data_IF_736633659055
#
_entry.id   IF_736633659055
#
_cell.length_a   1.000
_cell.length_b   1.000
_cell.length_c   1.000
_cell.angle_alpha   90.00
_cell.angle_beta   90.00
_cell.angle_gamma   90.00
#
_symmetry.space_group_name_H-M   'P 1'
#
loop_
_entity.id
_entity.type
_entity.pdbx_description
1 polymer ?
#
# COMPACT_ATOMS: atom_id res chain seq x y z
N UNK A 1 54.85 58.71 -32.51
CA UNK A 1 53.70 59.36 -33.04
C UNK A 1 52.39 59.00 -31.63
N UNK A 2 52.07 59.98 -30.58
CA UNK A 2 50.81 60.13 -29.76
C UNK A 2 51.03 59.19 -28.93
N UNK A 3 50.81 59.64 -27.79
CA UNK A 3 51.14 61.11 -26.66
C UNK A 3 50.35 60.34 -25.36
N UNK A 4 51.46 60.66 -23.93
CA UNK A 4 51.31 61.35 -23.22
C UNK A 4 50.17 60.30 -21.79
N UNK A 5 50.75 60.29 -21.05
CA UNK A 5 51.18 60.44 -19.93
C UNK A 5 51.52 61.78 -18.45
N UNK A 6 50.36 61.05 -18.29
CA UNK A 6 50.51 62.09 -16.58
C UNK A 6 49.61 61.77 -15.31
N UNK A 7 50.41 61.52 -14.18
CA UNK A 7 50.00 61.46 -13.26
C UNK A 7 49.84 62.69 -12.45
N UNK A 8 48.85 62.71 -11.43
CA UNK A 8 49.13 63.64 -10.45
C UNK A 8 48.43 65.22 -10.28
N UNK A 9 47.49 66.12 -9.44
CA UNK A 9 47.29 65.65 -8.11
C UNK A 9 46.14 66.64 -7.44
N UNK A 10 45.26 65.96 -6.47
CA UNK A 10 44.79 67.08 -5.47
C UNK A 10 43.92 68.14 -5.58
N UNK A 11 42.62 68.51 -5.49
CA UNK A 11 42.33 69.62 -4.74
C UNK A 11 41.02 69.12 -3.82
N UNK A 12 41.09 69.53 -2.41
CA UNK A 12 39.77 69.15 -1.39
C UNK A 12 38.93 69.70 -1.82
N UNK A 13 37.45 70.10 -1.37
CA UNK A 13 36.57 70.63 -1.39
C UNK A 13 35.45 69.91 -0.38
N UNK A 14 34.83 70.43 0.46
CA UNK A 14 33.93 69.84 2.00
C UNK A 14 32.62 70.42 1.64
N UNK A 15 31.61 69.32 2.02
CA UNK A 15 30.25 69.94 2.31
C UNK A 15 29.14 70.01 1.14
N UNK A 16 28.26 69.17 1.40
CA UNK A 16 27.13 68.76 2.22
C UNK A 16 25.77 68.22 1.56
N UNK A 17 25.74 67.35 2.98
CA UNK A 17 24.94 66.04 3.08
C UNK A 17 23.46 66.17 1.96
N UNK A 18 22.96 64.98 1.61
CA UNK A 18 21.50 64.38 1.38
C UNK A 18 21.91 62.89 0.73
N UNK A 19 21.54 62.01 1.65
CA UNK A 19 21.49 60.72 1.35
C UNK A 19 19.92 60.42 1.16
N UNK A 20 19.80 59.87 -0.22
CA UNK A 20 19.31 58.27 -0.41
C UNK A 20 19.47 57.67 -1.76
N UNK A 21 20.02 57.11 -2.24
CA UNK A 21 19.88 56.64 -3.23
C UNK A 21 18.87 55.14 -2.74
N UNK A 22 17.70 55.50 -3.40
CA UNK A 22 16.85 54.39 -3.43
C UNK A 22 17.41 53.55 -4.63
N UNK A 23 18.28 52.75 -4.91
CA UNK A 23 18.27 51.99 -5.94
C UNK A 23 17.31 50.83 -5.44
N UNK A 24 16.58 50.30 -6.10
CA UNK A 24 14.98 49.65 -6.03
C UNK A 24 16.07 48.09 -6.52
N UNK A 25 16.02 47.09 -4.80
CA UNK A 25 16.12 46.12 -4.64
C UNK A 25 15.02 45.19 -5.57
N UNK A 26 14.48 44.87 -6.90
CA UNK A 26 14.11 43.84 -7.40
C UNK A 26 14.74 42.64 -7.01
N UNK A 27 14.44 42.04 -6.25
CA UNK A 27 14.96 40.42 -5.70
C UNK A 27 13.19 39.79 -7.15
N UNK A 28 13.92 39.22 -8.28
CA UNK A 28 13.12 38.81 -8.97
C UNK A 28 13.04 37.36 -8.27
N UNK A 29 12.24 36.70 -7.71
CA UNK A 29 12.47 35.13 -7.73
C UNK A 29 12.61 34.20 -8.50
N UNK A 30 13.77 34.07 -9.11
CA UNK A 30 13.99 33.32 -10.30
C UNK A 30 13.95 31.70 -10.23
N UNK A 31 12.92 31.21 -10.98
CA UNK A 31 12.44 30.16 -11.02
C UNK A 31 13.79 28.82 -10.66
N UNK A 32 14.53 28.08 -10.17
CA UNK A 32 15.62 27.87 -9.90
C UNK A 32 15.46 26.20 -10.52
N UNK A 33 14.32 25.69 -10.86
CA UNK A 33 15.05 24.35 -12.34
C UNK A 33 13.93 24.77 -13.57
N UNK A 34 14.99 24.72 -14.49
CA UNK A 34 14.40 24.55 -16.05
C UNK A 34 12.83 23.25 -16.02
N UNK A 35 12.04 23.90 -16.67
CA UNK A 35 10.70 23.44 -16.73
C UNK A 35 9.78 23.62 -15.69
N UNK A 36 9.93 24.18 -14.36
CA UNK A 36 9.11 24.73 -12.98
C UNK A 36 8.17 24.99 -13.61
N UNK A 37 6.87 24.43 -13.05
CA UNK A 37 5.47 25.01 -12.87
C UNK A 37 5.76 26.03 -11.92
N UNK A 38 5.32 27.57 -12.07
CA UNK A 38 5.01 28.69 -11.19
C UNK A 38 2.88 28.39 -10.41
N UNK A 39 3.05 28.09 -9.53
CA UNK A 39 1.79 28.43 -9.07
C UNK A 39 1.42 29.39 -7.40
N UNK A 40 0.49 30.11 -7.62
CA UNK A 40 -0.19 30.67 -6.55
C UNK A 40 -1.28 29.88 -5.14
N UNK A 41 -0.80 29.63 -4.43
CA UNK A 41 -1.84 28.88 -3.48
C UNK A 41 -2.23 29.62 -2.41
N UNK A 42 -3.74 29.86 -2.85
CA UNK A 42 -4.24 30.80 -1.42
C UNK A 42 -5.02 30.13 -0.60
N UNK A 43 -4.64 30.37 0.87
CA UNK A 43 -4.56 29.48 1.74
C UNK A 43 -6.63 29.48 2.14
N UNK A 44 -6.68 28.54 3.00
CA UNK A 44 -8.42 28.63 3.03
C UNK A 44 -8.53 29.43 4.43
N UNK A 45 -9.07 30.56 3.78
CA UNK A 45 -9.57 31.35 5.14
C UNK A 45 -11.47 31.24 5.49
N UNK A 46 -11.84 30.96 4.51
CA UNK A 46 -13.95 30.83 4.98
C UNK A 46 -14.49 30.23 3.21
N UNK A 47 -15.27 29.15 3.75
CA UNK A 47 -16.14 28.62 2.51
C UNK A 47 -16.49 29.91 1.54
N UNK A 48 -17.00 31.04 1.87
CA UNK A 48 -17.11 31.99 0.76
C UNK A 48 -16.07 32.96 -0.06
N UNK A 49 -14.48 32.24 0.93
CA UNK A 49 -13.64 33.08 -0.29
C UNK A 49 -13.17 31.97 -0.83
N UNK A 50 -13.19 30.79 -0.67
CA UNK A 50 -12.51 29.99 -1.57
C UNK A 50 -11.19 29.89 -1.69
N UNK A 51 -10.33 28.70 -2.07
CA UNK A 51 -8.62 28.01 -1.73
C UNK A 51 -8.42 27.84 -2.80
N UNK A 52 -7.14 27.93 -3.22
CA UNK A 52 -6.69 27.12 -4.55
C UNK A 52 -6.02 26.29 -4.09
N UNK A 53 -5.87 24.77 -4.73
CA UNK A 53 -4.91 23.08 -4.77
C UNK A 53 -3.80 23.56 -5.48
N UNK A 54 -2.70 22.54 -4.94
CA UNK A 54 -1.87 22.15 -6.07
C UNK A 54 -1.96 21.12 -6.27
N UNK A 55 -2.58 20.56 -7.83
CA UNK A 55 -2.95 19.69 -8.27
C UNK A 55 -1.98 18.84 -9.79
N UNK A 56 -0.67 18.45 -9.37
CA UNK A 56 -0.22 18.47 -10.93
C UNK A 56 -0.57 17.56 -11.84
N UNK A 57 -0.26 17.31 -12.88
CA UNK A 57 -1.05 16.49 -14.42
C UNK A 57 -0.64 15.28 -13.72
N UNK A 58 -1.94 14.28 -13.73
CA UNK A 58 -1.78 12.39 -13.24
C UNK A 58 -1.63 12.70 -11.53
N UNK A 59 -1.90 13.63 -11.10
CA UNK A 59 -2.19 13.42 -9.48
C UNK A 59 -3.37 13.38 -9.32
N UNK A 60 -3.78 12.65 -8.50
CA UNK A 60 -5.17 12.21 -7.93
C UNK A 60 -5.92 13.13 -6.97
N UNK A 61 -5.16 13.56 -6.22
CA UNK A 61 -5.73 14.12 -4.78
C UNK A 61 -4.92 15.14 -4.90
N UNK A 62 -5.17 16.57 -4.41
CA UNK A 62 -4.58 18.17 -3.98
C UNK A 62 -3.65 18.29 -2.88
N UNK A 63 -3.05 18.52 -2.41
CA UNK A 63 -2.74 19.35 -1.55
C UNK A 63 -2.91 21.19 -1.74
N UNK A 64 -3.19 21.51 -0.82
CA UNK A 64 -3.67 22.69 -0.11
C UNK A 64 -3.01 23.43 1.22
N UNK A 65 -3.35 24.63 1.06
CA UNK A 65 -3.09 25.82 2.59
C UNK A 65 -3.75 26.08 3.35
N UNK A 66 -3.60 25.52 4.38
CA UNK A 66 -4.47 25.91 5.37
C UNK A 66 -3.95 26.44 7.11
N UNK A 67 -3.97 27.77 7.53
CA UNK A 67 -3.38 27.94 8.75
C UNK A 67 -1.71 28.13 8.29
N UNK A 68 -1.37 28.34 7.60
CA UNK A 68 0.21 29.03 6.68
C UNK A 68 0.91 27.32 6.79
N UNK A 69 -0.06 26.41 6.81
CA UNK A 69 0.63 24.78 6.56
C UNK A 69 0.23 24.30 5.38
N UNK A 70 1.15 23.51 4.60
CA UNK A 70 0.28 22.61 3.60
C UNK A 70 0.15 21.26 3.99
N UNK A 71 -0.85 20.98 3.52
CA UNK A 71 -1.93 20.38 4.02
C UNK A 71 -2.30 19.10 2.82
N UNK A 72 -2.38 17.86 2.74
CA UNK A 72 -3.21 17.02 1.98
C UNK A 72 -3.55 15.62 2.54
N UNK A 73 -4.87 15.26 2.39
CA UNK A 73 -4.57 14.06 3.12
C UNK A 73 -4.20 12.98 2.63
N UNK A 74 -4.04 12.81 1.85
CA UNK A 74 -2.76 11.43 1.37
C UNK A 74 -1.59 12.04 0.81
N UNK A 75 -0.75 13.39 1.15
CA UNK A 75 0.13 13.50 1.28
C UNK A 75 0.90 13.51 2.48
N UNK A 76 2.77 13.29 2.02
CA UNK A 76 3.23 13.29 3.38
C UNK A 76 4.56 14.39 2.18
N UNK A 77 4.86 15.40 3.63
CA UNK A 77 6.28 16.45 3.11
C UNK A 77 7.18 16.19 3.98
N UNK A 78 8.24 16.94 3.32
CA UNK A 78 9.17 16.85 4.49
C UNK A 78 10.47 18.10 3.66
N UNK A 79 10.58 18.85 5.03
CA UNK A 79 11.58 19.97 4.11
C UNK A 79 12.97 19.57 3.75
N UNK A 80 13.96 20.24 2.78
CA UNK A 80 14.80 20.11 2.33
C UNK A 80 15.96 21.13 3.21
N UNK A 81 17.40 20.11 3.15
CA UNK A 81 18.17 21.36 3.54
C UNK A 81 17.98 22.35 2.32
N UNK A 82 18.39 21.74 0.61
CA UNK A 82 18.35 22.80 -0.10
C UNK A 82 17.49 23.88 -0.52
N UNK A 83 17.95 25.13 -0.76
CA UNK A 83 16.68 26.36 -0.87
C UNK A 83 16.41 26.48 -2.22
N UNK A 84 16.58 25.69 -2.93
CA UNK A 84 16.82 25.11 -4.53
C UNK A 84 16.40 24.05 -5.45
N UNK A 85 15.53 24.12 -6.10
CA UNK A 85 15.09 22.65 -6.77
C UNK A 85 16.10 21.94 -7.76
N UNK A 86 16.84 22.89 -7.79
CA UNK A 86 17.88 21.93 -8.79
C UNK A 86 18.73 21.47 -8.45
N UNK A 87 18.78 21.91 -6.97
CA UNK A 87 19.81 21.33 -5.91
C UNK A 87 19.30 20.08 -5.01
N UNK A 88 18.28 20.02 -5.40
CA UNK A 88 17.86 18.91 -4.66
C UNK A 88 17.49 17.66 -5.50
N UNK A 89 18.82 16.37 -5.31
CA UNK A 89 18.74 15.50 -6.53
C UNK A 89 18.19 14.39 -6.08
N UNK A 90 18.30 13.77 -4.48
CA UNK A 90 17.97 12.75 -3.84
C UNK A 90 16.59 12.86 -3.12
N UNK A 91 15.75 12.04 -3.59
CA UNK A 91 14.13 12.06 -2.60
C UNK A 91 14.83 11.49 -1.47
N UNK A 92 14.36 11.86 -0.70
CA UNK A 92 14.26 11.85 0.90
C UNK A 92 14.17 10.38 1.87
N UNK A 93 14.56 9.27 2.19
CA UNK A 93 14.05 8.13 2.39
C UNK A 93 13.22 8.35 3.31
N UNK A 94 12.42 6.87 3.75
CA UNK A 94 11.56 7.00 4.62
C UNK A 94 11.60 7.47 6.32
N UNK A 95 12.93 7.38 7.00
CA UNK A 95 13.29 7.73 7.60
C UNK A 95 13.69 9.32 7.66
N UNK A 96 13.43 10.07 6.86
CA UNK A 96 13.97 11.44 6.52
C UNK A 96 12.58 12.46 7.48
N UNK A 97 11.63 11.82 8.40
CA UNK A 97 10.60 12.27 9.38
C UNK A 97 9.44 13.41 8.28
N UNK A 98 9.11 12.18 7.56
CA UNK A 98 8.17 12.83 6.80
C UNK A 98 6.97 13.29 7.72
N UNK A 99 6.08 13.85 6.61
CA UNK A 99 4.79 14.72 8.08
C UNK A 99 3.39 14.87 6.83
N UNK A 100 1.96 14.59 7.46
CA UNK A 100 1.04 14.74 6.65
C UNK A 100 0.49 16.37 6.53
N UNK A 101 1.16 17.10 6.87
CA UNK A 101 1.31 18.65 6.65
C UNK A 101 2.72 19.12 7.64
N UNK A 102 3.11 20.25 7.19
CA UNK A 102 4.44 21.02 7.51
C UNK A 102 3.96 22.64 6.81
N UNK A 103 4.61 23.13 8.40
CA UNK A 103 4.52 24.65 8.43
C UNK A 103 5.36 25.35 6.79
N UNK A 104 4.78 26.31 6.94
CA UNK A 104 5.27 26.97 5.30
C UNK A 104 6.34 27.87 5.70
N UNK A 105 7.34 27.68 5.21
CA UNK A 105 8.32 29.26 5.28
C UNK A 105 8.91 29.67 4.28
N UNK A 106 9.52 31.00 4.46
CA UNK A 106 9.66 31.32 3.59
C UNK A 106 11.21 31.11 2.67
N UNK A 107 11.56 31.45 1.58
CA UNK A 107 12.67 30.56 0.66
C UNK A 107 12.84 29.23 1.25
N UNK A 108 11.93 28.37 1.49
CA UNK A 108 12.03 26.79 1.63
C UNK A 108 12.20 26.72 0.69
N UNK A 109 12.76 25.21 0.45
CA UNK A 109 12.25 24.11 -0.34
C UNK A 109 11.52 22.77 0.58
N UNK A 110 11.10 21.87 -0.45
CA UNK A 110 10.32 21.23 0.13
C UNK A 110 10.07 19.66 -0.88
N UNK A 111 10.04 18.24 -0.19
CA UNK A 111 9.46 17.29 -0.84
C UNK A 111 8.54 17.18 -0.57
N UNK A 112 7.15 16.81 -1.42
CA UNK A 112 6.16 15.92 -1.06
C UNK A 112 5.76 14.71 -2.14
N UNK A 113 5.20 14.00 -1.13
CA UNK A 113 4.71 12.37 -2.05
C UNK A 113 3.17 12.33 -1.74
N UNK A 114 2.51 11.52 -2.89
CA UNK A 114 1.05 11.01 -2.50
C UNK A 114 1.34 9.69 -3.15
N UNK A 115 0.57 8.57 -2.43
CA UNK A 115 -0.35 7.28 -2.98
C UNK A 115 -1.30 8.00 -4.03
N UNK A 116 -0.67 7.69 -5.56
CA UNK A 116 -1.82 7.83 -6.51
C UNK A 116 -2.93 6.78 -7.07
N UNK A 117 -3.45 6.87 -8.08
CA UNK A 117 -4.07 5.53 -8.21
C UNK A 117 -3.57 4.71 -9.05
N UNK A 118 -2.13 5.03 -8.95
CA UNK A 118 -1.36 4.23 -10.17
C UNK A 118 -0.19 3.80 -9.63
N UNK A 119 0.07 4.53 -9.21
CA UNK A 119 1.95 4.83 -8.73
C UNK A 119 1.78 5.78 -7.13
N UNK A 120 3.19 5.83 -6.60
CA UNK A 120 3.64 6.75 -5.81
C UNK A 120 4.03 7.84 -6.50
N UNK A 121 3.50 9.31 -6.19
CA UNK A 121 4.52 10.33 -7.13
C UNK A 121 5.03 11.53 -6.62
N UNK A 122 6.10 11.79 -6.76
CA UNK A 122 6.77 12.94 -6.40
C UNK A 122 6.84 14.08 -6.66
N UNK A 123 6.86 15.24 -5.74
CA UNK A 123 7.51 16.45 -6.14
C UNK A 123 8.22 17.29 -5.33
N UNK A 124 8.84 18.15 -6.18
CA UNK A 124 9.68 19.19 -5.16
C UNK A 124 9.13 20.43 -5.32
N UNK A 125 8.96 21.16 -4.54
CA UNK A 125 8.40 22.48 -4.66
C UNK A 125 9.33 23.38 -3.60
N UNK A 126 9.50 25.16 -3.61
CA UNK A 126 9.76 26.03 -3.53
C UNK A 126 9.08 27.28 -3.25
N UNK A 127 8.92 27.53 -1.98
CA UNK A 127 8.29 28.70 -1.46
C UNK A 127 8.91 30.24 -2.45
N UNK A 128 8.66 30.84 -3.06
CA UNK A 128 9.37 31.77 -3.65
C UNK A 128 8.56 33.17 -3.12
N UNK A 129 7.74 33.28 -2.44
CA UNK A 129 6.70 34.27 -1.99
C UNK A 129 5.80 34.00 -1.17
N UNK A 130 5.68 35.03 0.32
CA UNK A 130 4.43 34.62 1.20
C UNK A 130 3.75 36.01 1.01
N UNK A 131 2.28 35.98 0.56
CA UNK A 131 1.41 37.54 0.87
C UNK A 131 0.21 37.12 1.30
N UNK A 132 0.51 37.70 2.65
CA UNK A 132 -0.69 37.32 3.76
C UNK A 132 -1.07 35.86 3.89
N UNK A 133 -2.55 35.50 3.75
CA UNK A 133 -2.58 33.60 3.45
C UNK A 133 -1.85 33.07 1.30
N UNK A 134 -1.62 33.87 1.13
CA UNK A 134 -1.34 33.43 -0.41
C UNK A 134 0.25 33.27 -0.60
N UNK A 135 0.56 31.82 -0.97
CA UNK A 135 2.03 31.18 -1.35
C UNK A 135 2.31 31.53 -2.39
N UNK A 136 3.45 31.49 -3.18
CA UNK A 136 3.78 30.93 -4.28
C UNK A 136 4.61 30.29 -4.22
N UNK A 137 4.59 29.12 -5.22
CA UNK A 137 5.54 27.87 -5.33
C UNK A 137 6.03 27.84 -6.51
N UNK A 138 7.45 27.45 -6.41
CA UNK A 138 7.49 26.77 -8.40
C UNK A 138 7.60 25.44 -7.75
N UNK A 139 7.18 24.33 -8.93
CA UNK A 139 7.19 23.21 -8.34
C UNK A 139 7.82 22.37 -9.86
N UNK A 140 8.26 21.19 -9.50
CA UNK A 140 8.62 19.69 -10.39
C UNK A 140 8.52 18.71 -10.02
N UNK A 141 7.75 17.92 -11.07
CA UNK A 141 7.34 16.74 -10.65
C UNK A 141 8.80 15.81 -10.82
N UNK A 142 8.65 14.76 -9.77
CA UNK A 142 9.84 13.52 -9.92
C UNK A 142 9.63 12.25 -9.73
N UNK A 143 9.86 11.54 -10.50
CA UNK A 143 10.01 10.18 -10.55
C UNK A 143 10.37 9.23 -9.35
N UNK A 144 9.75 8.09 -9.00
CA UNK A 144 9.78 7.36 -7.69
C UNK A 144 11.52 7.26 -7.79
N UNK A 145 11.95 7.57 -6.87
CA UNK A 145 13.35 7.11 -6.97
C UNK A 145 14.24 5.40 -7.46
N UNK A 146 15.31 5.36 -8.11
CA UNK A 146 15.61 4.20 -8.05
C UNK A 146 15.91 2.98 -6.44
N UNK A 147 15.37 1.97 -6.49
CA UNK A 147 15.25 1.34 -4.94
C UNK A 147 13.95 1.11 -4.62
N UNK A 148 13.67 0.55 -3.17
CA UNK A 148 12.68 -0.21 -3.10
C UNK A 148 12.51 0.98 -1.34
N UNK A 149 11.29 1.84 -1.40
CA UNK A 149 11.32 3.06 -0.07
C UNK A 149 10.55 2.40 1.10
N UNK A 150 9.34 1.83 0.72
CA UNK A 150 8.28 0.77 1.33
C UNK A 150 8.79 -0.42 1.81
N UNK A 151 9.94 -1.10 1.30
CA UNK A 151 10.63 -2.26 1.39
C UNK A 151 10.37 -2.96 3.13
N UNK A 152 9.57 -4.04 3.62
CA UNK A 152 9.90 -4.79 4.82
C UNK A 152 11.50 -4.71 4.99
N UNK A 153 11.85 -4.26 6.21
CA UNK A 153 13.31 -4.93 6.22
C UNK A 153 13.21 -5.92 7.85
N UNK A 154 14.03 -6.76 7.88
CA UNK A 154 14.42 -7.71 8.95
C UNK A 154 14.68 -8.69 8.11
N UNK A 155 14.05 -10.03 8.56
CA UNK A 155 14.65 -10.99 8.70
C UNK A 155 14.10 -11.71 7.40
N UNK A 156 14.68 -13.01 6.66
CA UNK A 156 14.72 -13.41 5.61
C UNK A 156 12.91 -13.43 4.69
N UNK A 157 12.18 -14.25 5.25
CA UNK A 157 10.77 -14.16 5.16
C UNK A 157 9.86 -12.77 4.69
N UNK A 158 10.58 -11.48 5.92
CA UNK A 158 9.94 -10.27 5.82
C UNK A 158 9.97 -9.61 4.65
N UNK A 159 11.18 -10.16 4.03
CA UNK A 159 12.09 -9.57 2.60
C UNK A 159 10.95 -10.22 1.74
N UNK A 160 10.49 -10.96 1.53
CA UNK A 160 9.49 -12.10 0.32
C UNK A 160 8.67 -10.86 -0.64
N UNK A 161 8.85 -11.24 -1.49
CA UNK A 161 7.97 -10.69 -2.43
C UNK A 161 6.19 -11.24 -2.05
N UNK A 162 5.71 -12.23 -1.73
CA UNK A 162 4.86 -12.28 -0.92
C UNK A 162 4.02 -11.68 0.08
N UNK A 163 4.94 -10.76 0.65
CA UNK A 163 4.86 -10.19 2.27
C UNK A 163 4.18 -8.86 1.99
N UNK A 164 3.33 -8.11 2.23
CA UNK A 164 2.62 -6.95 2.22
C UNK A 164 3.33 -6.56 3.29
N UNK A 165 3.55 -5.15 3.16
CA UNK A 165 4.33 -3.89 3.98
C UNK A 165 3.64 -4.04 5.20
N UNK A 166 4.18 -4.23 6.35
CA UNK A 166 4.01 -4.63 7.75
C UNK A 166 3.32 -3.44 7.97
N UNK A 167 2.38 -3.14 8.99
CA UNK A 167 1.74 -2.56 10.36
C UNK A 167 2.62 -2.69 11.15
N UNK A 168 3.26 -1.77 11.92
CA UNK A 168 4.04 -2.06 13.26
C UNK A 168 2.78 -2.48 14.67
N UNK A 169 1.06 -1.42 14.41
CA UNK A 169 0.66 -2.22 15.14
C UNK A 169 -0.14 -3.58 15.07
N UNK A 170 0.07 -4.03 14.33
CA UNK A 170 -0.19 -5.81 14.31
C UNK A 170 0.65 -6.45 14.68
N UNK A 171 0.32 -7.76 14.92
CA UNK A 171 1.63 -8.80 15.23
C UNK A 171 1.75 -9.89 13.90
N UNK A 172 2.88 -9.99 13.34
CA UNK A 172 3.36 -10.69 12.37
C UNK A 172 3.77 -12.30 12.75
N UNK A 173 3.67 -13.33 12.26
CA UNK A 173 3.64 -14.49 12.69
C UNK A 173 3.68 -15.38 10.98
N UNK A 174 4.98 -16.04 11.12
CA UNK A 174 5.27 -17.22 10.50
C UNK A 174 5.32 -18.72 10.68
N UNK A 175 4.95 -19.36 10.06
CA UNK A 175 4.71 -20.47 9.61
C UNK A 175 5.70 -21.47 8.83
N UNK A 176 6.91 -22.18 9.44
CA UNK A 176 7.81 -22.85 8.84
C UNK A 176 7.99 -24.07 8.57
N UNK A 177 8.08 -24.98 7.81
CA UNK A 177 8.45 -26.44 7.52
C UNK A 177 9.50 -26.87 7.59
N UNK A 178 10.35 -28.14 7.63
CA UNK A 178 11.39 -28.90 7.04
C UNK A 178 10.91 -29.98 5.87
N UNK A 179 11.75 -29.50 4.49
CA UNK A 179 11.55 -30.32 3.57
C UNK A 179 13.29 -30.76 3.02
N UNK A 180 12.98 -31.56 2.61
CA UNK A 180 14.86 -32.20 2.20
C UNK A 180 15.46 -31.74 3.05
N UNK A 181 15.82 -31.45 4.29
CA UNK A 181 16.74 -30.61 5.07
C UNK A 181 16.67 -29.06 5.16
N UNK A 182 15.45 -28.15 4.26
CA UNK A 182 15.70 -27.09 4.25
C UNK A 182 14.82 -26.59 5.11
N UNK A 183 14.90 -25.14 5.64
CA UNK A 183 13.59 -24.59 6.42
C UNK A 183 12.53 -23.81 4.62
N UNK A 184 11.45 -24.08 4.82
CA UNK A 184 10.22 -23.38 3.96
C UNK A 184 9.61 -22.86 4.90
N UNK A 185 9.42 -21.48 4.37
CA UNK A 185 8.05 -21.04 4.43
C UNK A 185 6.64 -21.36 4.22
N UNK A 186 6.05 -21.66 5.21
CA UNK A 186 4.52 -22.37 4.86
C UNK A 186 3.54 -21.30 4.32
N UNK A 187 3.01 -20.66 5.57
CA UNK A 187 3.02 -18.80 5.35
C UNK A 187 3.16 -18.63 6.50
N UNK A 188 2.66 -16.95 6.07
CA UNK A 188 2.78 -15.88 7.06
C UNK A 188 1.24 -15.13 7.19
N UNK A 189 1.01 -14.95 8.38
CA UNK A 189 0.16 -13.85 8.64
C UNK A 189 0.49 -12.71 9.05
N UNK A 190 -0.05 -10.92 9.20
CA UNK A 190 -0.22 -10.09 10.16
C UNK A 190 -1.66 -10.52 11.05
N UNK A 191 -1.85 -10.40 12.02
CA UNK A 191 -2.38 -10.57 12.81
C UNK A 191 -2.98 -8.82 13.55
N UNK A 192 -4.84 -8.73 13.56
CA UNK A 192 -5.10 -7.93 13.87
C UNK A 192 -5.46 -8.08 15.22
N UNK A 193 -5.16 -7.81 16.47
CA UNK A 193 -5.48 -8.22 17.72
C UNK A 193 -7.11 -7.79 18.12
N UNK A 194 -7.12 -6.37 17.88
CA UNK A 194 -8.91 -5.76 18.24
C UNK A 194 -9.40 -6.38 17.39
N UNK A 195 -9.37 -6.93 15.97
CA UNK A 195 -10.10 -7.30 14.94
C UNK A 195 -10.23 -9.08 15.00
N UNK A 196 -9.27 -9.28 16.09
CA UNK A 196 -9.54 -11.07 16.25
C UNK A 196 -9.13 -11.68 15.06
N UNK A 197 -8.61 -10.91 14.06
CA UNK A 197 -8.78 -11.80 12.57
C UNK A 197 -7.05 -11.45 11.96
N UNK A 198 -6.97 -12.11 10.95
CA UNK A 198 -5.79 -11.90 10.21
C UNK A 198 -5.84 -10.37 9.22
N UNK A 199 -5.63 -9.37 8.95
CA UNK A 199 -5.35 -8.53 8.54
C UNK A 199 -5.24 -9.56 6.85
N UNK A 200 -4.20 -10.00 6.75
CA UNK A 200 -3.68 -10.84 5.61
C UNK A 200 -2.96 -12.12 6.07
N UNK A 201 -2.84 -12.95 5.30
CA UNK A 201 -1.90 -14.31 5.02
C UNK A 201 -1.43 -14.47 3.95
N UNK A 202 -0.04 -14.91 4.03
CA UNK A 202 0.91 -14.60 2.90
C UNK A 202 1.84 -15.96 2.63
N UNK A 203 1.62 -16.43 1.51
CA UNK A 203 2.46 -17.63 0.99
C UNK A 203 2.86 -17.24 -0.82
N UNK A 204 3.95 -18.53 -0.97
CA UNK A 204 3.81 -18.88 -2.47
C UNK A 204 3.71 -20.26 -2.73
N UNK A 205 4.03 -20.31 -4.33
CA UNK A 205 4.19 -21.49 -5.30
C UNK A 205 5.24 -21.56 -5.54
N UNK A 206 6.51 -22.37 -5.95
CA UNK A 206 7.37 -22.93 -6.26
C UNK A 206 7.53 -24.55 -6.84
N UNK A 207 8.61 -24.84 -6.80
CA UNK A 207 8.53 -26.55 -7.76
C UNK A 207 8.02 -27.34 -6.68
N UNK A 208 8.32 -26.98 -5.35
CA UNK A 208 8.48 -27.99 -4.11
C UNK A 208 6.75 -27.62 -3.61
N UNK A 209 6.29 -26.05 -3.06
CA UNK A 209 5.12 -25.80 -2.64
C UNK A 209 4.16 -26.14 -3.28
N UNK A 210 4.10 -26.19 -4.86
CA UNK A 210 3.29 -26.85 -5.71
C UNK A 210 2.84 -28.11 -5.43
N UNK A 211 3.51 -28.74 -4.70
CA UNK A 211 3.06 -30.34 -4.92
C UNK A 211 1.99 -30.47 -4.59
N UNK A 212 1.26 -32.10 -4.87
CA UNK A 212 0.19 -32.52 -4.53
C UNK A 212 0.17 -33.81 -4.05
N UNK A 213 0.85 -33.51 -2.63
CA UNK A 213 1.26 -35.25 -2.24
C UNK A 213 0.20 -35.38 -1.00
N UNK A 214 -0.16 -35.12 -0.24
CA UNK A 214 -1.39 -34.75 0.62
C UNK A 214 -2.72 -34.65 1.14
N UNK A 215 -3.85 -34.96 1.57
CA UNK A 215 -4.90 -34.67 1.65
C UNK A 215 -5.11 -33.52 3.05
N UNK A 216 -6.30 -33.43 3.07
CA UNK A 216 -6.71 -32.21 4.20
C UNK A 216 -6.50 -33.04 5.31
N UNK A 217 -6.51 -32.62 6.27
CA UNK A 217 -6.10 -33.21 7.47
C UNK A 217 -7.40 -32.62 9.30
N UNK A 218 -7.97 -31.54 8.56
CA UNK A 218 -8.99 -31.22 9.69
C UNK A 218 -8.08 -31.03 11.13
N UNK A 219 -7.06 -30.78 11.35
CA UNK A 219 -6.01 -30.72 12.27
C UNK A 219 -6.14 -29.45 13.46
N UNK A 220 -7.44 -28.98 13.43
CA UNK A 220 -7.81 -27.96 14.57
C UNK A 220 -7.21 -26.91 15.49
N UNK A 221 -6.26 -26.30 15.77
CA UNK A 221 -5.43 -26.33 16.77
C UNK A 221 -5.66 -24.55 16.98
N UNK A 222 -5.28 -24.11 18.59
CA UNK A 222 -4.85 -22.70 18.38
C UNK A 222 -3.39 -22.23 17.60
N UNK A 223 -3.18 -21.54 17.08
CA UNK A 223 -2.31 -20.66 16.77
C UNK A 223 -0.95 -20.78 17.85
N UNK A 224 0.17 -21.18 18.15
CA UNK A 224 0.76 -21.12 18.82
C UNK A 224 2.43 -20.48 18.38
N UNK A 225 1.64 -19.51 16.97
CA UNK A 225 2.75 -18.30 17.29
C UNK A 225 2.41 -16.97 17.64
N UNK A 226 0.84 -16.96 17.84
CA UNK A 226 0.59 -16.06 18.60
C UNK A 226 0.60 -16.12 20.54
N UNK A 227 1.08 -15.04 20.61
CA UNK A 227 0.20 -14.88 22.47
C UNK A 227 -1.27 -15.37 22.68
N UNK A 228 -0.90 -16.38 23.67
CA UNK A 228 -2.13 -16.63 24.25
C UNK A 228 -3.12 -15.97 24.78
N UNK A 229 -2.98 -14.85 24.72
CA UNK A 229 -4.15 -13.35 25.31
C UNK A 229 -4.79 -12.94 23.48
N UNK A 230 -4.23 -13.20 22.82
CA UNK A 230 -4.77 -13.05 21.57
C UNK A 230 -5.36 -14.28 20.53
N UNK A 231 -5.37 -15.46 20.91
CA UNK A 231 -5.31 -16.88 20.40
C UNK A 231 -7.03 -16.53 19.98
N UNK A 232 -7.65 -17.46 18.90
CA UNK A 232 -9.02 -17.46 18.63
C UNK A 232 -8.97 -18.77 18.84
N UNK A 233 -10.18 -19.41 19.39
CA UNK A 233 -10.16 -21.44 19.84
C UNK A 233 -11.49 -21.58 19.39
N UNK A 234 -11.50 -23.04 19.42
CA UNK A 234 -13.13 -23.68 18.54
C UNK A 234 -14.32 -23.11 19.11
N UNK A 235 -14.27 -22.30 20.30
CA UNK A 235 -15.55 -21.72 20.48
C UNK A 235 -15.79 -20.64 19.91
N UNK A 236 -15.05 -19.97 19.19
CA UNK A 236 -15.06 -18.74 18.56
C UNK A 236 -15.68 -18.93 17.26
N UNK A 237 -15.87 -19.89 16.59
CA UNK A 237 -16.11 -20.75 15.16
C UNK A 237 -17.35 -21.39 15.75
N UNK A 238 -18.04 -21.41 16.54
CA UNK A 238 -18.98 -22.35 16.17
C UNK A 238 -20.46 -21.77 16.58
N UNK A 239 -21.24 -22.39 16.15
CA UNK A 239 -22.92 -21.58 16.17
C UNK A 239 -23.40 -20.62 16.41
N UNK A 240 -22.41 -19.84 15.09
CA UNK A 240 -22.81 -19.11 15.02
C UNK A 240 -23.63 -18.57 13.34
N UNK A 241 -23.30 -19.51 12.44
CA UNK A 241 -23.72 -20.03 10.88
C UNK A 241 -22.64 -19.86 10.18
N UNK A 242 -21.93 -19.23 10.55
CA UNK A 242 -20.51 -19.00 9.16
C UNK A 242 -20.08 -20.35 9.73
N UNK A 243 -19.17 -20.50 8.23
CA UNK A 243 -18.00 -21.69 8.04
C UNK A 243 -16.80 -21.03 9.13
N UNK A 244 -15.96 -22.02 8.94
CA UNK A 244 -14.16 -21.63 9.78
C UNK A 244 -13.88 -21.32 8.02
N UNK A 245 -14.15 -20.50 7.43
CA UNK A 245 -13.27 -20.25 5.64
C UNK A 245 -12.10 -19.88 6.32
N UNK A 246 -11.27 -20.26 5.68
CA UNK A 246 -9.38 -20.53 5.55
C UNK A 246 -9.07 -19.26 4.67
N UNK A 247 -8.12 -18.66 5.13
CA UNK A 247 -7.38 -17.69 4.36
C UNK A 247 -6.45 -18.45 3.31
N UNK A 248 -5.43 -19.05 4.31
CA UNK A 248 -4.66 -20.18 3.51
C UNK A 248 -5.21 -21.42 3.85
N UNK A 249 -5.59 -21.59 2.06
CA UNK A 249 -6.72 -22.88 1.82
C UNK A 249 -5.76 -23.87 2.55
N UNK A 250 -6.27 -25.20 2.80
CA UNK A 250 -6.02 -26.58 2.98
C UNK A 250 -4.97 -27.07 1.62
N UNK A 251 -5.73 -26.62 -0.05
CA UNK A 251 -5.61 -27.24 -0.78
C UNK A 251 -4.38 -26.33 -1.69
N UNK A 252 -4.02 -25.00 -0.79
CA UNK A 252 -2.75 -24.26 -1.26
C UNK A 252 -1.68 -24.79 -0.53
N UNK A 253 -1.20 -26.32 0.51
CA UNK A 253 -0.92 -26.66 1.41
C UNK A 253 -0.17 -27.98 1.25
N UNK A 254 -0.48 -28.62 0.63
CA UNK A 254 -0.67 -30.07 0.35
C UNK A 254 0.44 -30.89 -0.13
N UNK A 255 1.71 -30.02 -0.23
CA UNK A 255 3.33 -30.20 -0.45
C UNK A 255 3.57 -31.55 0.98
N UNK A 256 3.31 -31.24 2.19
CA UNK A 256 3.75 -31.64 3.12
C UNK A 256 2.85 -32.22 4.20
N UNK A 257 2.99 -33.03 4.86
CA UNK A 257 1.38 -33.28 6.12
C UNK A 257 1.61 -32.11 7.45
N UNK A 258 2.85 -31.82 7.58
CA UNK A 258 2.77 -30.53 8.85
C UNK A 258 2.29 -28.98 8.38
N UNK A 259 2.85 -28.60 6.73
CA UNK A 259 2.06 -27.69 6.20
C UNK A 259 0.75 -27.46 6.15
N UNK A 260 0.34 -28.82 5.71
CA UNK A 260 -1.15 -28.87 5.42
C UNK A 260 -1.95 -28.79 7.00
N UNK A 261 -1.40 -29.37 7.85
CA UNK A 261 -1.86 -29.00 9.93
C UNK A 261 -2.01 -28.06 10.09
N UNK A 262 -0.43 -26.97 9.66
CA UNK A 262 -0.35 -25.81 10.09
C UNK A 262 -1.73 -24.82 9.46
N UNK A 263 -2.76 -24.87 8.11
CA UNK A 263 -3.39 -24.52 7.96
C UNK A 263 -5.08 -24.30 8.60
N UNK A 264 -4.83 -25.13 9.50
CA UNK A 264 -6.23 -25.39 10.29
C UNK A 264 -5.93 -24.35 11.61
N UNK A 265 -5.15 -23.61 11.68
CA UNK A 265 -4.79 -22.78 13.18
C UNK A 265 -6.00 -21.72 12.62
N UNK A 266 -6.46 -21.22 13.75
CA UNK A 266 -7.59 -20.55 13.76
C UNK A 266 -7.35 -19.02 14.11
N UNK A 267 -6.10 -18.42 13.67
CA UNK A 267 -5.52 -17.40 13.15
C UNK A 267 -6.06 -17.35 11.80
N UNK A 268 -5.21 -18.11 11.09
CA UNK A 268 -5.86 -18.50 9.37
C UNK A 268 -7.63 -18.93 8.95
N UNK A 269 -8.78 -18.53 9.99
CA UNK A 269 -9.83 -18.67 10.13
C UNK A 269 -10.22 -17.46 9.92
N UNK A 270 -11.76 -17.37 8.97
CA UNK A 270 -12.19 -16.04 8.89
C UNK A 270 -13.87 -17.00 8.81
N UNK A 271 -14.92 -15.90 9.49
CA UNK A 271 -15.97 -16.29 9.33
C UNK A 271 -16.86 -16.14 8.32
N UNK A 272 -16.72 -17.04 7.13
CA UNK A 272 -16.99 -16.93 5.85
C UNK A 272 -18.70 -17.72 5.75
N UNK A 273 -19.66 -17.11 4.87
CA UNK A 273 -20.67 -17.99 4.42
C UNK A 273 -21.03 -18.99 3.64
N UNK A 274 -21.76 -19.85 3.97
CA UNK A 274 -21.51 -20.98 3.53
C UNK A 274 -21.46 -21.01 2.13
N UNK A 275 -22.42 -20.64 1.31
CA UNK A 275 -22.71 -20.57 0.29
C UNK A 275 -21.30 -19.70 -0.62
N UNK A 276 -20.72 -18.99 0.19
CA UNK A 276 -19.65 -17.90 -0.18
C UNK A 276 -18.18 -18.83 -0.16
N UNK A 277 -17.83 -19.73 0.71
CA UNK A 277 -16.99 -20.38 1.17
C UNK A 277 -16.85 -21.70 0.20
N UNK A 278 -18.04 -22.72 0.62
CA UNK A 278 -18.17 -23.36 -0.21
C UNK A 278 -18.26 -23.81 -1.80
N UNK A 279 -18.77 -22.83 -2.41
CA UNK A 279 -19.06 -22.03 -3.49
C UNK A 279 -18.11 -21.37 -4.24
N UNK A 280 -18.43 -20.13 -4.21
CA UNK A 280 -17.62 -18.61 -5.16
C UNK A 280 -16.13 -19.05 -5.07
N UNK A 281 -15.73 -18.85 -3.60
CA UNK A 281 -14.38 -18.57 -3.02
C UNK A 281 -13.83 -19.52 -3.39
N UNK A 282 -14.19 -21.15 -3.06
CA UNK A 282 -13.38 -22.22 -3.62
C UNK A 282 -13.19 -22.34 -4.82
N UNK A 283 -14.16 -22.03 -6.11
CA UNK A 283 -14.14 -21.99 -7.46
C UNK A 283 -12.55 -20.99 -7.51
N UNK A 284 -12.68 -19.71 -6.69
CA UNK A 284 -11.41 -19.06 -7.08
C UNK A 284 -10.41 -19.38 -6.39
N UNK A 285 -10.36 -20.31 -5.48
CA UNK A 285 -9.05 -20.57 -4.61
C UNK A 285 -8.66 -21.80 -6.11
N UNK A 286 -9.33 -22.50 -6.59
CA UNK A 286 -9.09 -23.30 -7.31
C UNK A 286 -8.24 -23.15 -8.65
N UNK A 287 -8.48 -21.67 -9.24
CA UNK A 287 -8.24 -21.39 -10.06
C UNK A 287 -6.65 -20.39 -10.02
N UNK A 288 -6.57 -19.60 -8.92
CA UNK A 288 -5.07 -19.25 -8.02
C UNK A 288 -4.58 -21.22 -7.92
N UNK A 289 -4.77 -21.84 -6.97
CA UNK A 289 -3.93 -23.14 -7.03
C UNK A 289 -3.13 -23.87 -8.42
N UNK A 290 -4.41 -23.51 -9.73
CA UNK A 290 -4.07 -23.67 -11.17
C UNK A 290 -2.26 -22.82 -11.51
N UNK A 291 -3.01 -21.47 -11.10
CA UNK A 291 -1.73 -20.53 -11.65
C UNK A 291 -0.51 -21.23 -10.61
N UNK A 292 -0.76 -21.35 -9.26
CA UNK A 292 0.51 -22.00 -8.50
C UNK A 292 1.10 -23.07 -8.96
N UNK A 293 0.41 -23.75 -9.11
CA UNK A 293 0.57 -25.30 -9.69
C UNK A 293 1.11 -25.50 -11.08
N UNK A 294 1.37 -24.58 -11.98
CA UNK A 294 2.08 -23.97 -13.07
C UNK A 294 3.71 -24.41 -13.17
N UNK A 295 3.74 -23.89 -11.45
CA UNK A 295 5.29 -23.64 -11.41
C UNK A 295 6.27 -25.10 -11.38
N UNK A 296 5.02 -26.13 -11.01
CA UNK A 296 5.93 -27.60 -11.52
C UNK A 296 6.50 -27.57 -12.75
N UNK A 297 5.73 -27.13 -14.09
CA UNK A 297 5.94 -27.19 -15.15
C UNK A 297 6.46 -26.22 -15.61
N UNK A 298 7.13 -25.25 -14.72
CA UNK A 298 7.78 -24.07 -15.10
C UNK A 298 7.32 -23.27 -16.31
N UNK A 299 5.83 -22.99 -16.07
CA UNK A 299 5.23 -22.05 -16.91
C UNK A 299 5.17 -20.48 -16.01
N UNK A 300 5.08 -20.57 -14.80
CA UNK A 300 5.94 -19.39 -13.74
C UNK A 300 7.50 -19.81 -13.08
N UNK A 301 8.04 -19.24 -12.15
CA UNK A 301 9.53 -20.06 -11.70
C UNK A 301 8.51 -19.76 -10.26
N UNK A 302 7.89 -18.55 -9.75
CA UNK A 302 7.41 -18.27 -9.13
C UNK A 302 5.76 -17.90 -8.67
N UNK A 303 5.11 -18.34 -7.83
CA UNK A 303 3.80 -17.50 -7.71
C UNK A 303 3.87 -17.20 -6.20
N UNK A 304 3.23 -15.63 -6.00
CA UNK A 304 3.03 -15.11 -4.41
C UNK A 304 1.38 -14.91 -4.42
N UNK A 305 1.59 -14.90 -3.37
CA UNK A 305 -0.12 -15.01 -2.62
C UNK A 305 -0.28 -14.26 -1.59
N UNK A 306 -1.42 -13.44 -1.65
CA UNK A 306 -1.70 -12.54 -0.22
C UNK A 306 -3.59 -12.87 -0.56
N UNK A 307 -3.73 -13.21 0.98
CA UNK A 307 -5.37 -13.49 1.19
C UNK A 307 -5.20 -13.13 1.97
N UNK A 308 -6.74 -12.68 2.11
CA UNK A 308 -7.38 -11.48 3.42
C UNK A 308 -8.92 -11.25 3.22
N UNK A 309 -9.43 -10.28 4.17
CA UNK A 309 -10.84 -9.86 4.28
C UNK A 309 -10.69 -8.69 4.77
N UNK A 310 -11.30 -7.71 3.83
CA UNK A 310 -11.29 -6.18 4.25
C UNK A 310 -11.84 -5.70 5.91
N UNK A 311 -10.11 -5.19 6.60
CA UNK A 311 -10.82 -5.37 8.19
C UNK A 311 -11.21 -3.79 8.55
N UNK A 312 -10.73 -3.14 7.38
CA UNK A 312 -10.92 -1.57 7.36
C UNK A 312 -12.43 -1.26 7.05
N UNK A 313 -13.45 -2.25 6.41
CA UNK A 313 -14.55 -2.11 6.04
C UNK A 313 -15.50 -4.20 6.51
N UNK A 314 -16.83 -3.82 7.38
CA UNK A 314 -16.46 -4.73 7.69
C UNK A 314 -18.31 -5.04 7.39
N UNK A 315 -18.52 -6.48 7.46
CA UNK A 315 -20.30 -6.57 7.35
C UNK A 315 -21.13 -6.04 8.20
N UNK A 316 -21.25 -5.20 8.57
CA UNK A 316 -22.69 -4.72 9.36
C UNK A 316 -23.70 -5.45 9.77
N UNK A 317 -24.11 -5.02 10.48
CA UNK A 317 -26.09 -5.41 10.93
C UNK A 317 -26.53 -6.61 10.23
N UNK A 318 -25.95 -7.68 9.41
CA UNK A 318 -26.30 -8.78 8.73
C UNK A 318 -27.11 -9.71 9.60
N UNK A 319 -27.89 -10.18 8.83
CA UNK A 319 -29.01 -12.07 9.30
C UNK A 319 -28.53 -12.21 7.80
N UNK A 320 -28.38 -13.33 7.74
CA UNK A 320 -28.35 -14.11 6.31
C UNK A 320 -29.56 -15.44 6.94
N UNK A 321 -29.15 -16.43 5.68
CA UNK A 321 -30.11 -17.63 5.87
C UNK A 321 -29.41 -18.55 6.62
N UNK A 322 -30.26 -18.90 7.60
CA UNK A 322 -30.08 -20.17 8.51
C UNK A 322 -29.55 -21.33 8.43
N UNK A 323 -28.33 -21.91 8.70
CA UNK A 323 -27.84 -23.08 8.39
C UNK A 323 -27.65 -24.13 9.75
N UNK A 324 -27.12 -25.58 9.57
CA UNK A 324 -27.29 -26.25 10.71
C UNK A 324 -26.46 -25.68 11.92
N UNK A 325 -25.61 -25.07 11.41
CA UNK A 325 -24.82 -24.53 12.64
C UNK A 325 -25.46 -23.26 13.10
N UNK A 326 -26.45 -22.71 12.82
CA UNK A 326 -26.98 -21.45 13.60
C UNK A 326 -27.55 -20.63 12.30
N UNK A 327 -27.62 -19.26 12.54
CA UNK A 327 -27.82 -18.11 11.57
C UNK A 327 -27.02 -17.04 11.55
N UNK A 328 -26.15 -16.67 10.44
CA UNK A 328 -25.06 -16.50 10.06
C UNK A 328 -25.51 -14.80 10.50
N UNK A 329 -25.03 -13.99 11.75
CA UNK A 329 -25.75 -12.70 12.11
C UNK A 329 -24.10 -11.67 12.37
N UNK A 330 -24.47 -10.63 12.47
CA UNK A 330 -22.96 -9.46 12.93
C UNK A 330 -23.53 -7.96 13.67
N UNK A 331 -22.88 -7.73 14.48
CA UNK A 331 -23.44 -6.66 15.36
C UNK A 331 -23.51 -5.03 14.06
N UNK A 332 -23.44 -4.14 14.89
CA UNK A 332 -23.57 -2.64 13.98
C UNK A 332 -22.05 -2.32 13.79
N UNK A 333 -20.95 -3.06 14.83
CA UNK A 333 -19.50 -3.11 14.02
C UNK A 333 -19.11 -4.17 13.36
N UNK A 334 -20.16 -5.08 13.07
CA UNK A 334 -19.57 -6.16 12.26
C UNK A 334 -18.86 -7.16 12.97
N UNK A 335 -19.24 -7.47 14.08
CA UNK A 335 -18.28 -8.80 14.42
C UNK A 335 -19.23 -9.83 15.24
N UNK A 336 -19.51 -11.16 14.55
CA UNK A 336 -20.04 -12.55 15.21
C UNK A 336 -20.22 -12.76 16.41
N UNK A 337 -21.37 -13.21 16.66
CA UNK A 337 -22.09 -13.32 18.01
C UNK A 337 -20.63 -13.82 18.80
N UNK A 338 -19.44 -14.16 18.78
CA UNK A 338 -18.37 -14.58 19.46
C UNK A 338 -17.24 -13.43 19.35
N UNK A 339 -17.85 -12.43 18.68
CA UNK A 339 -16.52 -10.94 18.46
C UNK A 339 -15.49 -11.52 17.50
N UNK A 340 -15.83 -12.32 16.61
CA UNK A 340 -14.71 -12.25 15.31
C UNK A 340 -15.02 -11.24 14.35
N UNK A 341 -14.38 -10.40 13.87
CA UNK A 341 -14.40 -9.35 12.66
C UNK A 341 -15.25 -10.26 11.43
N UNK A 342 -16.22 -9.66 10.76
CA UNK A 342 -16.51 -10.73 10.05
C UNK A 342 -15.73 -9.62 8.61
N UNK A 343 -15.57 -9.88 7.68
CA UNK A 343 -15.22 -8.58 6.75
C UNK A 343 -16.44 -8.96 5.74
N UNK A 344 -16.57 -7.63 5.26
CA UNK A 344 -18.28 -7.17 4.15
C UNK A 344 -17.06 -7.80 2.62
N UNK A 345 -15.76 -7.60 2.15
CA UNK A 345 -15.26 -9.05 1.36
C UNK A 345 -13.98 -9.54 1.33
N UNK A 346 -13.56 -10.51 0.80
CA UNK A 346 -12.55 -11.06 0.85
C UNK A 346 -11.46 -10.79 -0.46
N UNK A 347 -10.11 -10.85 -0.19
CA UNK A 347 -9.52 -10.38 -1.36
C UNK A 347 -8.51 -11.54 -1.53
N UNK A 348 -7.92 -11.47 -2.77
CA UNK A 348 -6.61 -12.24 -3.23
C UNK A 348 -5.52 -11.30 -4.09
N UNK A 349 -4.59 -10.98 -3.66
CA UNK A 349 -3.04 -10.22 -4.73
C UNK A 349 -2.41 -11.57 -4.97
N UNK A 350 -2.15 -11.91 -6.07
CA UNK A 350 -1.68 -12.59 -7.04
C UNK A 350 -0.52 -11.94 -7.50
N UNK A 351 1.23 -12.21 -7.60
CA UNK A 351 1.91 -11.74 -8.39
C UNK A 351 2.86 -13.39 -8.65
N UNK A 352 2.75 -13.53 -10.33
CA UNK A 352 3.41 -14.16 -10.73
C UNK A 352 4.58 -14.23 -11.47
N UNK A 353 5.97 -14.79 -11.39
CA UNK A 353 7.16 -14.20 -11.92
C UNK A 353 7.78 -14.94 -13.12
N UNK A 354 8.55 -14.91 -13.86
CA UNK A 354 8.74 -15.65 -14.88
C UNK A 354 10.26 -14.81 -15.01
N UNK A 355 11.46 -15.09 -14.67
CA UNK A 355 12.67 -14.58 -15.12
C UNK A 355 12.91 -13.53 -14.70
N UNK A 356 12.94 -12.51 -14.88
CA UNK A 356 12.46 -11.17 -14.21
C UNK A 356 11.45 -10.64 -15.02
N UNK A 357 10.67 -10.96 -15.29
CA UNK A 357 9.15 -10.36 -15.75
C UNK A 357 7.71 -10.67 -14.76
N UNK A 358 7.34 -9.62 -14.51
CA UNK A 358 6.40 -9.96 -13.21
C UNK A 358 4.67 -9.76 -13.64
N UNK A 359 4.02 -10.46 -13.57
CA UNK A 359 2.66 -10.03 -13.79
C UNK A 359 1.75 -10.13 -12.80
N UNK A 360 1.01 -9.02 -11.84
CA UNK A 360 -0.17 -8.95 -10.82
C UNK A 360 -1.51 -9.27 -11.21
N UNK A 361 -2.24 -9.37 -10.59
CA UNK A 361 -3.90 -10.03 -10.52
C UNK A 361 -4.30 -9.44 -9.30
N UNK A 362 -5.25 -9.17 -8.76
CA UNK A 362 -5.86 -8.93 -7.68
C UNK A 362 -7.51 -9.54 -8.00
N UNK A 363 -7.99 -10.17 -6.68
CA UNK A 363 -9.89 -10.20 -6.63
C UNK A 363 -10.41 -9.34 -5.01
N UNK A 364 -11.56 -8.44 -5.17
CA UNK A 364 -12.13 -8.18 -4.44
C UNK A 364 -13.31 -8.76 -4.51
N UNK A 365 -13.91 -10.01 -3.90
CA UNK A 365 -15.50 -10.36 -4.20
C UNK A 365 -16.33 -10.04 -2.74
N UNK A 366 -17.07 -9.34 -2.67
CA UNK A 366 -18.20 -9.15 -1.76
C UNK A 366 -18.54 -10.57 -1.10
N UNK A 367 -18.54 -10.46 0.34
CA UNK A 367 -19.13 -11.41 1.18
C UNK A 367 -20.56 -11.17 0.96
N UNK A 368 -21.05 -12.04 0.37
CA UNK A 368 -22.50 -11.98 0.52
C UNK A 368 -23.37 -13.04 -0.15
N UNK A 369 -24.40 -13.38 0.26
CA UNK A 369 -25.39 -14.34 -0.35
C UNK A 369 -25.52 -14.37 -2.07
N UNK A 370 -26.20 -15.29 -2.50
CA UNK A 370 -26.45 -15.26 -4.00
C UNK A 370 -25.28 -15.20 -4.81
N UNK A 371 -23.83 -15.11 -4.79
CA UNK A 371 -23.12 -15.14 -5.72
C UNK A 371 -23.11 -16.91 -6.58
N UNK A 372 -22.57 -17.23 -7.27
CA UNK A 372 -22.70 -18.30 -7.94
C UNK A 372 -22.19 -19.46 -7.46
N UNK A 373 -22.85 -20.37 -6.68
CA UNK A 373 -22.23 -21.83 -6.78
C UNK A 373 -20.72 -22.43 -7.34
N UNK A 374 -21.04 -22.56 -8.43
CA UNK A 374 -19.70 -23.32 -9.71
C UNK A 374 -19.67 -21.88 -10.45
N UNK A 375 -19.11 -20.93 -9.96
CA UNK A 375 -18.85 -20.03 -11.38
C UNK A 375 -17.99 -20.40 -12.25
N UNK A 376 -17.98 -19.81 -13.97
CA UNK A 376 -17.02 -20.03 -14.80
C UNK A 376 -16.28 -18.97 -14.45
N UNK A 377 -14.92 -19.21 -15.40
CA UNK A 377 -14.05 -17.94 -15.29
C UNK A 377 -14.68 -16.45 -16.17
N UNK A 378 -15.31 -16.55 -16.29
CA UNK A 378 -16.02 -15.15 -16.59
C UNK A 378 -16.96 -14.59 -16.04
N UNK A 379 -17.63 -15.31 -14.89
CA UNK A 379 -17.87 -14.89 -13.41
C UNK A 379 -16.83 -15.04 -12.39
N UNK A 380 -15.68 -15.05 -12.20
CA UNK A 380 -14.75 -15.26 -11.36
C UNK A 380 -13.99 -13.77 -11.79
N UNK A 381 -13.74 -13.39 -13.54
CA UNK A 381 -13.17 -12.07 -14.07
C UNK A 381 -14.10 -11.09 -13.25
N UNK A 382 -15.18 -10.76 -13.23
CA UNK A 382 -16.51 -9.83 -12.94
C UNK A 382 -15.84 -9.28 -11.28
N UNK A 383 -14.71 -10.18 -10.68
CA UNK A 383 -14.37 -9.31 -9.56
C UNK A 383 -12.91 -9.01 -9.72
N UNK A 384 -12.05 -9.15 -10.62
CA UNK A 384 -10.63 -8.44 -10.89
C UNK A 384 -10.48 -7.40 -10.53
N UNK A 385 -9.62 -6.90 -10.05
CA UNK A 385 -9.25 -5.53 -9.88
C UNK A 385 -7.57 -5.37 -9.97
N UNK A 386 -7.17 -3.83 -10.56
CA UNK A 386 -5.76 -3.83 -10.35
C UNK A 386 -4.78 -4.45 -8.28
N UNK A 387 -4.20 -4.18 -8.71
CA UNK A 387 -3.54 -4.26 -6.96
C UNK A 387 -3.69 -2.88 -6.24
N UNK A 388 -3.46 -1.89 -7.09
CA UNK A 388 -3.52 -0.42 -6.43
C UNK A 388 -5.09 -0.07 -6.06
N UNK A 389 -5.74 -1.01 -6.77
CA UNK A 389 -6.94 -0.81 -6.29
C UNK A 389 -8.00 -1.44 -5.28
N UNK A 390 -6.90 -2.89 -5.08
CA UNK A 390 -7.02 -3.71 -3.90
C UNK A 390 -6.14 -2.56 -2.70
N UNK A 391 -5.40 -1.88 -3.10
CA UNK A 391 -4.29 -1.58 -1.63
C UNK A 391 -5.43 -0.11 -1.53
N UNK A 392 -5.72 0.64 -2.10
CA UNK A 392 -6.74 1.75 -1.61
C UNK A 392 -8.01 0.95 -0.91
N UNK A 393 -8.65 -0.38 -1.56
CA UNK A 393 -9.76 -0.53 -0.71
C UNK A 393 -9.35 -1.20 0.35
N UNK A 394 -8.39 -1.81 0.73
CA UNK A 394 -7.92 -2.40 2.21
C UNK A 394 -7.07 -1.45 2.99
N UNK A 395 -6.05 -0.86 2.44
CA UNK A 395 -5.10 0.03 3.00
C UNK A 395 -3.70 -0.86 3.38
N UNK A 396 -3.55 -1.73 2.15
CA UNK A 396 -2.52 -2.15 2.71
C UNK A 396 -1.75 -2.34 1.28
N UNK A 397 -0.16 -2.28 1.64
CA UNK A 397 0.58 -1.92 0.04
C UNK A 397 1.02 -3.19 -0.04
N UNK A 398 0.67 -3.84 -1.06
CA UNK A 398 0.83 -5.48 -1.65
C UNK A 398 2.23 -5.47 -2.02
N UNK A 399 3.18 -6.48 -2.13
CA UNK A 399 4.33 -6.70 -3.50
C UNK A 399 5.36 -5.50 -3.01
N UNK A 400 5.52 -5.17 -2.03
CA UNK A 400 6.23 -3.39 -1.30
C UNK A 400 7.40 -3.90 -1.18
N UNK A 401 8.17 -5.16 -1.32
CA UNK A 401 9.80 -5.78 -1.29
C UNK A 401 10.22 -5.90 -2.94
N UNK A 402 9.29 -5.54 -4.14
CA UNK A 402 9.47 -5.22 -5.48
C UNK A 402 10.08 -3.46 -5.47
N UNK A 403 11.47 -3.69 -6.56
CA UNK A 403 11.81 -2.45 -7.26
C UNK A 403 10.31 -1.61 -6.88
N UNK A 404 10.42 -0.24 -6.47
CA UNK A 404 9.59 1.10 -6.76
C UNK A 404 8.60 0.46 -8.20
N UNK A 405 9.40 0.85 -8.57
CA UNK A 405 9.81 1.09 -10.16
C UNK A 405 8.94 -0.17 -10.95
N UNK A 406 9.24 -1.05 -10.77
CA UNK A 406 8.43 -2.43 -10.86
C UNK A 406 6.84 -3.19 -10.13
N UNK A 407 7.31 -2.71 -9.10
CA UNK A 407 6.04 -2.67 -8.02
C UNK A 407 4.77 -1.75 -9.22
N UNK A 408 5.29 -0.43 -9.30
CA UNK A 408 4.24 0.78 -9.39
C UNK A 408 3.60 0.05 -11.26
N UNK A 409 4.40 -0.49 -11.93
CA UNK A 409 4.37 -0.92 -13.56
C UNK A 409 2.98 -2.22 -13.20
N UNK A 410 3.56 -3.50 -12.33
CA UNK A 410 2.78 -4.19 -12.43
C UNK A 410 1.87 -4.22 -11.02
N UNK A 411 1.15 -3.24 -10.71
CA UNK A 411 0.47 -3.08 -9.59
C UNK A 411 -1.34 -2.32 -10.61
N UNK A 412 -0.71 -1.32 -11.22
CA UNK A 412 -1.19 -0.45 -11.87
C UNK A 412 -2.56 -0.86 -12.73
N UNK A 413 -2.49 -1.84 -13.87
CA UNK A 413 -4.05 -2.38 -14.05
C UNK A 413 -3.52 -3.79 -13.74
N UNK A 414 -5.10 -4.39 -14.27
CA UNK A 414 -5.20 -5.70 -14.14
C UNK A 414 -5.38 -6.37 -15.53
N UNK A 415 -4.61 -7.04 -16.23
CA UNK A 415 -4.25 -7.60 -17.42
C UNK A 415 -4.67 -8.87 -17.66
N UNK A 416 -6.29 -9.11 -17.32
CA UNK A 416 -7.34 -10.54 -17.40
C UNK A 416 -6.31 -11.76 -18.77
N UNK A 417 -5.69 -10.87 -19.62
CA UNK A 417 -5.35 -11.82 -20.56
C UNK A 417 -3.98 -12.14 -20.36
N UNK A 418 -3.27 -12.13 -19.23
CA UNK A 418 -2.00 -12.25 -19.04
C UNK A 418 -2.05 -13.67 -18.04
N UNK A 419 -3.56 -13.88 -18.04
CA UNK A 419 -3.86 -15.35 -16.90
C UNK A 419 -4.49 -16.25 -17.69
N UNK A 420 -4.11 -17.57 -17.64
CA UNK A 420 -4.81 -18.61 -18.32
C UNK A 420 -5.96 -18.97 -17.38
N UNK A 421 -6.92 -18.70 -17.52
CA UNK A 421 -8.23 -18.99 -17.19
C UNK A 421 -9.16 -20.35 -17.60
#
# INVERSE_FOLDING_TARGET
MKQILSIYMLLLGWMATGCSDNEAIIIENEITQEGAVTLVLKGYESASEGFSICQPEGFTYPFYIQDQTFHGDTYWFVRSDAGRLDAMQDIPVQESGWQQSIDIEEESAYWAWCMGADRYRFLKFRVLDIEGNNVTIEYVEEDAPAGNLNANTGDAYLTEYEMPCLNDSNVFVAHDVTVDGKQILNYALEWNAAKRHANWVAFSFDKTTSADEVSRTDAWAVDPGLPSDMQTEEADHKSDGFDKGHLCASEDRVYVKEANEQTFYYSNMSPQLNDFNGGFWRELEAQVQAWGRSTASGTYDKVYVAKGGTLNDLLVNFTGTKVQGGTPTTDANGFTIHGLACPASYFMAILAQKGNEFHAIAFLVPHQEGLARNPKAEDLQRYVVSVDELERKTGIDFFCNLDDAVENQVEAEAVINDWKW
#
